data_IF_995470879129
#
_entry.id   IF_995470879129
#
_cell.length_a   1.000
_cell.length_b   1.000
_cell.length_c   1.000
_cell.angle_alpha   90.00
_cell.angle_beta   90.00
_cell.angle_gamma   90.00
#
_symmetry.space_group_name_H-M   'P 1'
#
loop_
_entity.id
_entity.type
_entity.pdbx_description
1 polymer ?
#
# COMPACT_ATOMS: atom_id res chain seq x y z
N UNK A 1 -20.85 0.98 -17.99
CA UNK A 1 -20.55 2.06 -17.06
C UNK A 1 -19.18 2.77 -16.60
N UNK A 2 -18.35 3.92 -16.42
CA UNK A 2 -17.08 3.98 -16.23
C UNK A 2 -17.21 4.61 -14.69
N UNK A 3 -16.55 3.37 -13.77
CA UNK A 3 -16.92 4.10 -12.16
C UNK A 3 -15.58 4.31 -12.06
N UNK A 4 -15.06 5.21 -10.90
CA UNK A 4 -13.82 5.49 -10.26
C UNK A 4 -13.99 5.79 -8.88
N UNK A 5 -13.08 5.40 -7.97
CA UNK A 5 -12.78 5.88 -7.42
C UNK A 5 -11.53 6.85 -7.12
N UNK A 6 -11.92 8.15 -6.17
CA UNK A 6 -11.53 9.43 -6.23
C UNK A 6 -10.90 9.61 -4.99
N UNK A 7 -9.96 9.38 -4.46
CA UNK A 7 -8.99 9.99 -3.81
C UNK A 7 -8.80 11.04 -3.71
N UNK A 8 -8.78 12.29 -2.55
CA UNK A 8 -8.24 13.22 -2.28
C UNK A 8 -7.75 13.45 -0.89
N UNK A 9 -6.28 14.28 -0.94
CA UNK A 9 -5.50 14.55 0.31
C UNK A 9 -5.44 16.40 0.04
N UNK A 10 -5.98 17.03 0.78
CA UNK A 10 -5.62 18.22 0.46
C UNK A 10 -5.66 19.29 2.08
N UNK A 11 -4.89 20.54 2.05
CA UNK A 11 -5.40 21.19 3.11
C UNK A 11 -6.70 21.20 3.28
N UNK A 12 -7.78 21.88 4.27
CA UNK A 12 -9.16 21.86 4.86
C UNK A 12 -9.28 23.38 4.57
N UNK A 13 -10.43 23.22 3.94
CA UNK A 13 -11.13 24.24 4.21
C UNK A 13 -12.38 24.17 3.92
N UNK A 14 -13.43 25.72 4.37
CA UNK A 14 -14.97 25.57 3.91
C UNK A 14 -15.21 25.56 2.26
N UNK A 15 -15.88 24.75 1.95
CA UNK A 15 -16.73 24.47 0.92
C UNK A 15 -16.19 23.33 0.26
N UNK A 16 -15.36 22.45 0.59
CA UNK A 16 -14.45 21.52 -0.22
C UNK A 16 -15.35 20.64 -1.11
N UNK A 17 -16.31 19.90 0.06
CA UNK A 17 -17.17 19.29 -0.11
C UNK A 17 -18.05 19.32 -1.07
N UNK A 18 -18.54 20.58 -1.02
CA UNK A 18 -19.45 20.77 -1.73
C UNK A 18 -19.06 21.13 -3.60
N UNK A 19 -18.29 22.00 -3.56
CA UNK A 19 -17.78 22.27 -4.72
C UNK A 19 -16.73 20.96 -5.80
N UNK A 20 -16.24 19.93 -4.59
CA UNK A 20 -16.09 18.62 -5.40
C UNK A 20 -17.55 17.96 -5.71
N UNK A 21 -18.22 18.10 -4.80
CA UNK A 21 -19.64 17.12 -5.37
C UNK A 21 -20.68 17.84 -6.09
N UNK A 22 -20.15 19.06 -6.61
CA UNK A 22 -20.99 20.15 -7.89
C UNK A 22 -20.00 19.54 -8.47
N UNK A 23 -18.44 19.27 -8.75
CA UNK A 23 -18.20 19.05 -9.69
C UNK A 23 -18.40 17.73 -10.71
N UNK A 24 -18.60 16.93 -9.86
CA UNK A 24 -19.07 15.19 -10.06
C UNK A 24 -20.19 15.21 -10.44
N UNK A 25 -21.11 16.02 -9.91
CA UNK A 25 -22.75 16.40 -10.76
C UNK A 25 -22.58 17.07 -12.06
N UNK A 26 -21.58 17.78 -12.40
CA UNK A 26 -21.59 18.98 -13.66
C UNK A 26 -21.37 18.07 -14.50
N UNK A 27 -20.29 17.25 -14.46
CA UNK A 27 -19.77 16.04 -14.76
C UNK A 27 -20.43 14.87 -15.34
N UNK A 28 -21.94 14.68 -15.14
CA UNK A 28 -22.81 13.85 -15.18
C UNK A 28 -22.60 12.33 -14.24
N UNK A 29 -21.72 12.77 -12.76
CA UNK A 29 -21.68 11.70 -12.15
C UNK A 29 -22.73 11.39 -10.82
N UNK A 30 -22.56 10.25 -10.54
CA UNK A 30 -23.26 9.46 -8.92
C UNK A 30 -22.55 9.34 -8.50
N UNK A 31 -22.53 9.57 -7.31
CA UNK A 31 -21.80 9.52 -6.10
C UNK A 31 -22.74 8.20 -5.49
N UNK A 32 -21.46 6.63 -5.60
CA UNK A 32 -22.46 5.83 -4.99
C UNK A 32 -22.15 5.25 -3.66
N UNK A 33 -20.73 6.49 -3.17
CA UNK A 33 -20.29 6.19 -1.73
C UNK A 33 -19.33 7.18 -1.61
N UNK A 34 -19.55 7.76 -0.48
CA UNK A 34 -18.37 8.73 0.08
C UNK A 34 -18.08 8.16 1.34
N UNK A 35 -16.38 8.64 1.99
CA UNK A 35 -16.13 8.66 3.04
C UNK A 35 -15.18 9.63 3.28
N UNK A 36 -15.24 10.81 4.36
CA UNK A 36 -14.53 11.61 4.45
C UNK A 36 -13.86 11.79 6.20
N UNK A 37 -12.77 12.08 6.01
CA UNK A 37 -11.91 12.73 7.19
C UNK A 37 -10.91 13.99 7.28
N UNK A 38 -11.20 14.78 8.23
CA UNK A 38 -10.41 15.88 8.73
C UNK A 38 -9.30 15.47 10.35
N UNK A 39 -8.21 15.87 9.56
CA UNK A 39 -7.16 16.12 10.51
C UNK A 39 -7.23 17.44 10.69
N UNK A 40 -7.80 17.78 12.22
CA UNK A 40 -7.70 19.14 12.44
C UNK A 40 -6.58 19.96 12.68
N UNK A 41 -5.70 18.68 13.54
CA UNK A 41 -4.02 19.07 14.37
C UNK A 41 -3.37 20.11 12.90
N UNK A 42 -3.62 18.44 11.52
CA UNK A 42 -2.44 19.13 10.56
C UNK A 42 -3.30 19.83 9.32
N UNK A 43 -4.82 20.62 9.86
CA UNK A 43 -5.77 21.19 8.68
C UNK A 43 -5.69 20.39 7.67
N UNK A 44 -5.85 19.27 7.46
CA UNK A 44 -5.62 18.12 6.36
C UNK A 44 -7.17 17.32 6.40
N UNK A 45 -7.39 17.40 4.87
CA UNK A 45 -8.49 16.52 4.48
C UNK A 45 -8.50 15.70 3.26
N UNK A 46 -8.99 14.65 3.70
CA UNK A 46 -9.67 13.50 3.07
C UNK A 46 -10.40 12.90 2.61
N UNK A 47 -10.81 12.71 1.11
CA UNK A 47 -11.61 12.31 0.82
C UNK A 47 -11.59 10.94 0.05
N UNK A 48 -12.69 10.09 -0.10
CA UNK A 48 -12.50 8.89 -0.61
C UNK A 48 -13.92 8.35 -1.34
N UNK A 49 -14.16 9.04 -2.44
CA UNK A 49 -15.63 8.72 -3.21
C UNK A 49 -15.88 7.57 -4.57
N UNK A 50 -16.48 6.53 -3.83
CA UNK A 50 -16.80 5.86 -5.16
C UNK A 50 -18.07 6.79 -6.33
N UNK A 51 -17.86 7.21 -7.47
CA UNK A 51 -19.11 7.70 -8.27
C UNK A 51 -18.94 7.07 -9.62
N UNK A 52 -19.92 7.09 -10.11
CA UNK A 52 -20.45 6.17 -11.15
C UNK A 52 -20.95 7.00 -12.61
N UNK A 53 -20.66 6.37 -13.38
CA UNK A 53 -21.35 7.73 -14.59
C UNK A 53 -22.57 7.30 -14.92
N UNK A 54 -23.62 8.47 -14.66
CA UNK A 54 -25.16 8.30 -15.17
C UNK A 54 -25.73 7.13 -16.47
N UNK A 55 -24.77 7.35 -17.66
CA UNK A 55 -24.79 6.95 -19.10
C UNK A 55 -23.46 6.22 -19.33
N UNK A 56 -23.57 5.26 -20.50
CA UNK A 56 -22.33 5.20 -20.78
C UNK A 56 -21.54 6.01 -22.21
N UNK A 57 -21.06 7.32 -21.17
CA UNK A 57 -20.42 8.81 -22.43
C UNK A 57 -19.52 7.74 -22.90
N UNK A 58 -19.37 8.29 -24.40
CA UNK A 58 -18.13 7.65 -25.30
C UNK A 58 -17.22 8.89 -24.70
N UNK A 59 -17.05 9.53 -24.06
CA UNK A 59 -16.47 10.98 -23.83
C UNK A 59 -14.98 9.79 -23.39
N UNK A 60 -14.06 9.71 -24.21
CA UNK A 60 -12.57 9.65 -24.10
C UNK A 60 -12.25 10.57 -23.38
N UNK A 61 -12.31 11.31 -23.18
CA UNK A 61 -11.32 12.56 -21.82
C UNK A 61 -12.25 12.74 -20.62
N UNK A 62 -13.51 12.06 -20.28
CA UNK A 62 -13.81 12.53 -19.00
C UNK A 62 -12.97 12.19 -17.75
N UNK A 63 -11.62 11.27 -17.75
CA UNK A 63 -10.92 11.30 -16.82
C UNK A 63 -10.04 12.78 -16.79
N UNK A 64 -9.58 13.09 -18.04
CA UNK A 64 -8.92 14.56 -17.72
C UNK A 64 -9.32 15.84 -17.56
N UNK A 65 -10.83 15.74 -17.88
CA UNK A 65 -11.64 16.81 -17.04
C UNK A 65 -11.99 16.67 -15.93
N UNK A 66 -12.39 15.19 -15.46
CA UNK A 66 -12.25 15.35 -14.31
C UNK A 66 -11.27 15.59 -13.26
N UNK A 67 -9.90 14.94 -14.21
CA UNK A 67 -8.44 15.52 -12.96
C UNK A 67 -8.50 17.53 -12.99
N UNK A 68 -8.54 17.86 -14.46
CA UNK A 68 -8.52 19.49 -14.39
C UNK A 68 -9.45 19.87 -13.35
N UNK A 69 -10.57 19.99 -13.48
CA UNK A 69 -11.79 20.16 -12.29
C UNK A 69 -11.45 20.18 -10.88
N UNK A 70 -10.98 18.91 -10.41
CA UNK A 70 -10.54 18.91 -9.21
C UNK A 70 -9.49 19.60 -8.91
N UNK A 71 -8.56 19.70 -9.37
CA UNK A 71 -7.03 20.44 -9.87
C UNK A 71 -7.48 21.77 -9.30
N UNK A 72 -8.30 22.52 -10.18
CA UNK A 72 -9.00 23.73 -9.98
C UNK A 72 -9.05 24.25 -8.83
N UNK A 73 -10.43 23.24 -8.36
CA UNK A 73 -10.95 23.42 -7.12
C UNK A 73 -9.83 23.29 -5.60
N UNK A 74 -8.76 22.53 -5.96
CA UNK A 74 -7.85 22.29 -4.87
C UNK A 74 -6.93 23.34 -4.64
N UNK A 75 -6.48 24.08 -6.14
CA UNK A 75 -5.56 24.65 -6.45
C UNK A 75 -6.00 26.26 -5.95
N UNK A 76 -7.10 26.30 -5.81
CA UNK A 76 -7.95 27.57 -6.41
C UNK A 76 -7.88 28.90 -4.88
N UNK A 77 -7.52 28.58 -4.10
CA UNK A 77 -7.36 28.94 -3.02
C UNK A 77 -6.03 28.92 -1.99
N UNK A 78 -5.14 27.30 -2.79
CA UNK A 78 -3.62 27.36 -2.09
C UNK A 78 -3.06 28.66 -1.77
N UNK A 79 -2.40 28.63 -0.42
CA UNK A 79 -1.79 30.37 -0.51
C UNK A 79 -0.15 30.47 -2.22
N UNK A 80 -0.76 30.88 -2.81
CA UNK A 80 0.36 31.52 -3.65
C UNK A 80 1.52 32.14 -3.00
N UNK A 81 2.57 31.34 -3.16
CA UNK A 81 3.92 32.08 -2.21
C UNK A 81 4.22 33.39 -3.11
N UNK A 82 3.76 34.30 -1.91
CA UNK A 82 3.82 35.70 -2.44
C UNK A 82 4.98 35.96 -1.34
N UNK A 83 6.31 35.57 -1.81
CA UNK A 83 7.20 36.40 -1.15
C UNK A 83 8.91 35.40 -1.98
N UNK A 84 9.49 35.32 -2.97
CA UNK A 84 10.39 36.33 -2.69
C UNK A 84 11.33 36.12 -4.20
N UNK A 85 11.43 37.50 -4.95
CA UNK A 85 12.64 37.06 -6.75
C UNK A 85 12.55 36.48 -7.24
N UNK A 86 12.68 37.52 -8.46
CA UNK A 86 13.22 37.39 -9.91
C UNK A 86 14.13 36.21 -10.28
N UNK A 87 14.06 34.87 -10.88
CA UNK A 87 14.86 35.06 -12.30
C UNK A 87 14.48 33.67 -12.82
N UNK A 88 14.79 33.46 -13.98
CA UNK A 88 14.64 32.78 -14.77
C UNK A 88 13.08 31.68 -15.86
N UNK A 89 12.73 32.74 -16.58
CA UNK A 89 12.04 31.56 -17.90
C UNK A 89 13.18 30.76 -18.75
N UNK A 90 12.25 29.87 -18.83
CA UNK A 90 12.79 28.53 -20.04
C UNK A 90 13.11 27.14 -18.87
N UNK A 91 12.15 26.15 -18.76
CA UNK A 91 11.84 25.09 -19.17
C UNK A 91 10.93 24.29 -19.57
N UNK A 92 9.97 25.15 -20.40
CA UNK A 92 8.76 24.40 -21.00
C UNK A 92 9.01 22.81 -21.65
N UNK A 93 9.00 21.85 -21.25
CA UNK A 93 8.88 19.83 -22.17
C UNK A 93 9.17 19.04 -20.81
N UNK A 94 8.33 18.24 -21.08
CA UNK A 94 8.79 16.68 -20.17
C UNK A 94 7.98 16.93 -18.97
N UNK A 95 6.94 17.35 -18.45
CA UNK A 95 6.12 16.66 -17.74
C UNK A 95 4.75 16.40 -17.89
N UNK A 96 4.59 15.18 -18.75
CA UNK A 96 2.83 14.76 -19.07
C UNK A 96 2.97 13.78 -18.22
N UNK A 97 2.21 13.03 -17.07
CA UNK A 97 1.70 12.05 -16.72
C UNK A 97 2.27 12.02 -14.95
N UNK A 98 2.59 13.03 -14.48
CA UNK A 98 2.90 13.65 -12.87
C UNK A 98 1.85 14.60 -12.14
N UNK A 99 1.02 14.01 -11.59
CA UNK A 99 0.11 14.97 -11.29
C UNK A 99 1.07 16.11 -10.68
N UNK A 100 0.10 17.30 -10.39
CA UNK A 100 0.92 18.16 -9.66
C UNK A 100 0.98 18.02 -8.22
N UNK A 101 2.38 18.18 -7.64
CA UNK A 101 2.79 18.14 -6.48
C UNK A 101 3.03 19.41 -5.80
N UNK A 102 2.02 19.94 -5.63
CA UNK A 102 1.98 20.90 -4.54
C UNK A 102 1.80 20.01 -3.08
N UNK A 103 3.36 20.01 -2.08
CA UNK A 103 3.75 19.09 -1.19
C UNK A 103 2.57 18.85 0.16
N UNK A 104 1.48 19.40 -0.11
CA UNK A 104 0.40 19.18 0.60
C UNK A 104 -1.32 18.66 -0.20
N UNK A 105 -1.34 18.45 -1.53
CA UNK A 105 -2.24 17.84 -2.11
C UNK A 105 -2.10 16.83 -3.06
N UNK A 106 -2.86 15.88 -3.17
CA UNK A 106 -2.61 14.85 -3.68
C UNK A 106 -4.22 14.16 -4.85
N UNK A 107 -4.55 13.66 -6.00
CA UNK A 107 -5.23 13.61 -6.63
C UNK A 107 -5.40 12.06 -7.06
N UNK A 108 -5.79 10.81 -6.63
CA UNK A 108 -5.85 9.74 -7.35
C UNK A 108 -7.30 9.38 -8.37
N UNK A 109 -7.02 9.24 -9.00
CA UNK A 109 -8.24 8.81 -10.08
C UNK A 109 -8.50 7.75 -10.55
N UNK A 110 -9.39 6.54 -10.08
CA UNK A 110 -8.61 5.37 -10.48
C UNK A 110 -9.91 4.69 -10.64
N UNK A 111 -10.10 3.83 -12.12
CA UNK A 111 -11.31 2.94 -12.22
C UNK A 111 -11.40 2.38 -11.62
N UNK A 112 -12.64 2.16 -11.44
CA UNK A 112 -12.93 1.35 -9.84
C UNK A 112 -12.79 -0.15 -10.35
N UNK A 113 -13.01 -0.78 -11.80
CA UNK A 113 -12.81 -2.10 -12.30
C UNK A 113 -11.59 -2.53 -12.82
N UNK A 114 -10.13 -2.00 -12.61
CA UNK A 114 -9.24 -2.31 -12.76
C UNK A 114 -8.56 -3.05 -11.79
N UNK A 115 -8.14 -4.00 -12.19
CA UNK A 115 -7.83 -5.07 -11.08
C UNK A 115 -6.06 -4.79 -10.85
N UNK A 116 -5.69 -4.70 -9.73
CA UNK A 116 -4.58 -4.49 -9.47
C UNK A 116 -3.91 -5.58 -9.40
N UNK A 117 -1.74 -5.32 -9.37
CA UNK A 117 -1.42 -6.44 -9.52
C UNK A 117 -0.22 -5.89 -8.89
N UNK A 118 -0.11 -7.38 -8.15
CA UNK A 118 0.98 -7.92 -6.95
C UNK A 118 1.50 -8.45 -6.98
N UNK A 119 2.87 -8.70 -6.68
CA UNK A 119 3.97 -9.52 -6.43
C UNK A 119 4.20 -9.74 -5.51
N UNK A 120 4.43 -11.09 -4.95
CA UNK A 120 4.31 -12.08 -3.87
C UNK A 120 5.92 -12.10 -3.07
N UNK A 121 5.99 -11.79 -1.52
CA UNK A 121 7.71 -12.39 -1.81
C UNK A 121 7.85 -13.15 -0.20
N UNK A 122 8.36 -14.05 -0.41
CA UNK A 122 8.61 -15.22 0.61
C UNK A 122 9.53 -15.54 0.93
N UNK A 123 10.28 -15.94 2.25
CA UNK A 123 11.36 -17.15 2.21
C UNK A 123 11.00 -18.24 2.34
N UNK A 124 10.86 -19.06 4.12
CA UNK A 124 10.77 -20.57 4.13
C UNK A 124 9.30 -20.58 4.58
N UNK A 125 8.30 -19.59 5.27
CA UNK A 125 7.68 -20.16 6.44
C UNK A 125 6.30 -19.67 5.16
N UNK A 126 5.62 -20.73 4.72
CA UNK A 126 3.80 -21.12 4.37
C UNK A 126 3.13 -20.05 4.80
N UNK A 127 2.50 -19.87 6.17
CA UNK A 127 1.42 -19.53 6.39
C UNK A 127 0.66 -18.18 5.64
N UNK A 128 1.35 -16.77 5.65
CA UNK A 128 1.08 -16.04 4.92
C UNK A 128 1.09 -15.90 3.90
N UNK A 129 1.70 -17.02 2.66
CA UNK A 129 1.42 -16.83 1.66
C UNK A 129 0.40 -17.66 1.25
N UNK A 130 0.38 -19.08 1.81
CA UNK A 130 -0.53 -19.72 1.34
C UNK A 130 -2.44 -19.19 1.74
N UNK A 131 -2.30 -18.42 2.83
CA UNK A 131 -3.85 -18.03 3.41
C UNK A 131 -3.80 -16.71 2.03
N UNK A 132 -2.91 -16.14 1.33
CA UNK A 132 -3.16 -15.35 -0.09
C UNK A 132 -3.51 -15.68 -0.89
N UNK A 133 -3.05 -17.01 -0.67
CA UNK A 133 -2.87 -17.98 -2.40
C UNK A 133 -4.48 -18.28 -2.48
N UNK A 134 -4.35 -18.83 -1.16
CA UNK A 134 -6.01 -19.42 -0.97
C UNK A 134 -7.20 -18.66 -1.47
N UNK A 135 -6.90 -17.42 -0.95
CA UNK A 135 -7.95 -15.69 -1.05
C UNK A 135 -8.31 -15.56 -2.43
N UNK A 136 -7.00 -15.50 -3.28
CA UNK A 136 -6.40 -15.49 -4.64
C UNK A 136 -7.22 -16.53 -5.53
N UNK A 137 -7.22 -18.11 -4.97
CA UNK A 137 -8.11 -18.52 -6.46
C UNK A 137 -9.63 -19.13 -5.77
N UNK A 138 -9.86 -18.91 -4.73
CA UNK A 138 -11.27 -18.31 -4.49
C UNK A 138 -11.89 -17.08 -5.24
N UNK A 139 -11.17 -16.47 -5.96
CA UNK A 139 -11.80 -14.63 -6.20
C UNK A 139 -12.09 -13.94 -4.84
N UNK A 140 -11.54 -14.04 -4.18
CA UNK A 140 -11.58 -13.19 -2.90
C UNK A 140 -10.91 -11.84 -2.94
N UNK A 141 -9.59 -12.21 -3.50
CA UNK A 141 -8.69 -11.32 -3.84
C UNK A 141 -9.04 -10.61 -5.13
N UNK A 142 -9.83 -9.34 -5.36
CA UNK A 142 -9.86 -9.00 -6.73
C UNK A 142 -8.66 -8.45 -7.10
N UNK A 143 -7.48 -9.25 -7.55
CA UNK A 143 -6.33 -8.44 -7.69
C UNK A 143 -5.64 -10.01 -8.75
N UNK A 144 -4.37 -8.90 -9.59
CA UNK A 144 -4.05 -10.44 -10.25
C UNK A 144 -2.27 -10.29 -9.59
N UNK A 145 -1.82 -12.03 -9.45
CA UNK A 145 -0.60 -11.78 -9.08
C UNK A 145 0.18 -12.70 -9.77
N UNK A 146 0.60 -11.45 -10.62
CA UNK A 146 2.14 -11.66 -11.13
C UNK A 146 3.35 -12.28 -11.46
N UNK A 147 3.41 -12.59 -9.40
CA UNK A 147 4.85 -13.75 -9.57
C UNK A 147 5.08 -13.81 -8.15
N UNK A 148 5.36 -15.18 -7.76
CA UNK A 148 6.19 -14.70 -5.64
C UNK A 148 7.72 -14.92 -6.01
N UNK A 149 8.58 -13.59 -5.79
CA UNK A 149 9.66 -13.80 -5.42
C UNK A 149 9.94 -14.76 -3.95
N UNK A 150 10.88 -15.49 -4.22
CA UNK A 150 11.86 -15.97 -3.06
C UNK A 150 13.08 -16.24 -2.94
N UNK A 151 13.86 -16.09 -2.06
CA UNK A 151 15.38 -16.46 -1.74
C UNK A 151 15.82 -17.51 -1.25
N UNK A 152 14.34 -18.75 -1.65
CA UNK A 152 14.67 -19.91 -1.58
C UNK A 152 13.37 -20.72 -2.36
N UNK A 153 13.41 -21.88 -3.21
CA UNK A 153 13.17 -22.53 -3.81
C UNK A 153 11.61 -23.82 -3.23
N UNK A 154 11.98 -23.23 -1.58
CA UNK A 154 11.15 -24.63 -0.70
C UNK A 154 9.59 -24.49 -0.65
N UNK A 155 9.24 -23.30 -1.08
CA UNK A 155 7.88 -22.70 -1.66
C UNK A 155 7.14 -23.03 -2.74
N UNK A 156 7.83 -23.44 -3.75
CA UNK A 156 8.03 -23.53 -5.08
C UNK A 156 6.73 -24.41 -5.18
N UNK A 157 6.57 -25.48 -4.65
CA UNK A 157 5.47 -26.77 -5.19
C UNK A 157 4.30 -26.12 -4.37
N UNK A 158 4.32 -24.94 -3.27
CA UNK A 158 2.79 -24.30 -3.12
C UNK A 158 2.48 -23.52 -4.19
N UNK A 159 3.25 -22.17 -4.86
CA UNK A 159 3.39 -21.31 -5.81
C UNK A 159 2.61 -22.31 -6.90
N UNK A 160 3.19 -23.55 -7.62
CA UNK A 160 2.75 -24.32 -8.70
C UNK A 160 1.28 -25.04 -8.63
N UNK A 161 0.85 -25.56 -7.23
CA UNK A 161 -0.46 -25.78 -6.98
C UNK A 161 -1.63 -24.72 -7.53
N UNK A 162 -1.31 -23.57 -7.23
CA UNK A 162 -2.38 -21.97 -7.33
C UNK A 162 -1.70 -21.57 -8.89
N UNK A 163 -0.73 -22.19 -9.63
CA UNK A 163 -0.82 -21.90 -11.15
C UNK A 163 0.25 -20.35 -10.65
N UNK A 164 0.90 -20.14 -10.65
CA UNK A 164 1.48 -18.92 -10.10
C UNK A 164 3.04 -18.48 -10.27
N UNK A 165 3.30 -18.15 -11.30
CA UNK A 165 4.70 -17.54 -11.34
C UNK A 165 5.77 -17.77 -10.08
N UNK A 166 6.80 -18.78 -10.14
CA UNK A 166 7.71 -18.58 -9.23
C UNK A 166 9.00 -18.16 -9.36
N UNK A 167 9.53 -17.24 -8.86
CA UNK A 167 10.68 -16.80 -9.31
C UNK A 167 12.00 -16.77 -7.74
N UNK A 168 12.91 -17.72 -8.19
CA UNK A 168 14.06 -18.42 -7.02
C UNK A 168 15.22 -17.19 -7.26
N UNK A 169 15.30 -16.50 -6.62
CA UNK A 169 16.37 -15.10 -6.46
C UNK A 169 17.18 -15.60 -5.35
N UNK A 170 18.21 -16.28 -5.26
CA UNK A 170 18.85 -16.43 -4.21
C UNK A 170 20.33 -15.06 -4.21
N UNK A 171 20.30 -14.61 -3.04
CA UNK A 171 21.25 -13.75 -2.85
C UNK A 171 22.98 -14.98 -3.22
N UNK A 172 24.11 -14.34 -3.45
CA UNK A 172 25.43 -14.49 -4.03
C UNK A 172 26.08 -14.68 -2.57
N UNK A 173 25.47 -13.83 -1.36
CA UNK A 173 26.45 -13.53 0.25
C UNK A 173 25.93 -12.81 0.94
N UNK A 174 26.34 -12.37 1.91
CA UNK A 174 25.59 -11.85 3.21
C UNK A 174 26.64 -10.08 3.24
N UNK A 175 27.35 -9.61 2.47
CA UNK A 175 27.35 -8.10 2.20
C UNK A 175 26.37 -7.96 2.06
N UNK A 176 27.00 -5.96 1.96
CA UNK A 176 25.98 -4.92 1.38
C UNK A 176 25.91 -4.87 0.08
N UNK A 177 27.27 -5.45 -0.71
CA UNK A 177 27.26 -4.95 -2.31
C UNK A 177 26.67 -6.73 -2.83
N UNK A 178 26.68 -7.79 -2.14
CA UNK A 178 25.71 -8.78 -2.14
C UNK A 178 24.47 -8.87 -2.52
N UNK A 179 23.68 -7.94 -1.01
CA UNK A 179 22.09 -7.49 -1.07
C UNK A 179 21.95 -6.81 -2.35
N UNK A 180 23.09 -6.01 -2.59
CA UNK A 180 22.11 -4.71 -3.86
C UNK A 180 22.21 -5.66 -5.22
N UNK A 181 23.30 -5.99 -5.23
CA UNK A 181 23.40 -7.07 -6.76
C UNK A 181 22.20 -7.84 -6.89
N UNK A 182 21.88 -8.65 -5.17
CA UNK A 182 20.60 -9.29 -4.72
C UNK A 182 18.98 -8.36 -5.37
N UNK A 183 19.54 -7.14 -4.98
CA UNK A 183 17.93 -6.47 -5.07
C UNK A 183 17.87 -6.01 -6.67
N UNK A 184 18.82 -5.76 -6.73
CA UNK A 184 19.17 -5.02 -8.83
C UNK A 184 18.52 -6.47 -9.41
N UNK A 185 18.89 -7.54 -9.09
CA UNK A 185 18.17 -8.96 -9.83
C UNK A 185 16.62 -9.18 -9.72
N UNK A 186 16.15 -8.87 -8.32
CA UNK A 186 14.87 -8.48 -8.30
C UNK A 186 13.99 -7.56 -8.51
N UNK A 187 14.81 -6.20 -9.23
CA UNK A 187 14.23 -4.91 -9.82
C UNK A 187 14.06 -5.66 -11.43
N UNK A 188 15.40 -6.39 -12.10
CA UNK A 188 14.97 -7.07 -13.41
C UNK A 188 13.86 -7.51 -13.17
N UNK A 189 13.62 -8.62 -12.65
CA UNK A 189 12.84 -9.43 -13.11
C UNK A 189 11.05 -8.82 -12.80
N UNK A 190 11.03 -7.64 -11.93
CA UNK A 190 10.30 -7.50 -11.51
C UNK A 190 9.43 -6.22 -13.30
N UNK A 191 10.78 -5.81 -13.40
CA UNK A 191 10.26 -4.75 -15.07
C UNK A 191 9.84 -5.31 -15.86
N UNK A 192 10.45 -7.37 -15.86
CA UNK A 192 9.90 -8.22 -16.99
C UNK A 192 8.50 -8.38 -16.82
N UNK A 193 7.82 -8.33 -15.60
CA UNK A 193 6.21 -7.91 -15.37
C UNK A 193 5.80 -7.32 -15.81
N UNK A 194 6.11 -6.09 -16.22
CA UNK A 194 5.26 -4.87 -16.50
C UNK A 194 4.57 -4.02 -14.94
N UNK A 195 3.42 -3.33 -14.98
CA UNK A 195 2.73 -2.34 -14.14
C UNK A 195 2.82 -3.37 -12.58
N UNK A 196 3.35 -2.91 -11.37
CA UNK A 196 3.09 -3.38 -10.48
C UNK A 196 2.32 -2.42 -9.46
N UNK A 197 1.12 -2.72 -8.62
CA UNK A 197 0.87 -1.89 -8.01
C UNK A 197 1.28 -1.58 -6.19
N UNK A 198 1.59 -3.18 -5.76
CA UNK A 198 2.10 -3.88 -4.86
C UNK A 198 2.86 -4.78 -4.81
N UNK A 199 3.89 -4.20 -3.64
CA UNK A 199 4.68 -5.69 -2.85
C UNK A 199 4.14 -6.13 -1.91
N UNK A 200 4.06 -7.30 -1.56
CA UNK A 200 3.76 -8.16 -0.48
C UNK A 200 4.66 -8.87 -0.04
N UNK A 201 5.46 -8.33 1.03
CA UNK A 201 6.07 -9.44 2.09
C UNK A 201 5.68 -10.54 2.84
N UNK A 202 4.94 -11.31 2.41
CA UNK A 202 4.46 -12.48 2.78
C UNK A 202 5.26 -13.32 3.99
N UNK A 203 5.71 -13.05 4.94
CA UNK A 203 6.90 -13.15 5.64
C UNK A 203 8.47 -13.16 5.03
N UNK A 204 9.23 -12.83 4.36
CA UNK A 204 10.13 -12.25 3.80
C UNK A 204 11.01 -11.85 4.93
N UNK A 205 11.99 -12.35 4.59
CA UNK A 205 13.07 -12.60 6.26
C UNK A 205 13.98 -11.89 5.64
N UNK A 206 13.89 -11.10 5.05
CA UNK A 206 15.64 -10.36 4.49
C UNK A 206 14.80 -8.83 4.31
N UNK A 207 15.45 -8.10 4.95
CA UNK A 207 15.76 -6.07 5.35
C UNK A 207 15.96 -5.43 3.78
N UNK A 208 14.97 -4.92 3.49
CA UNK A 208 15.24 -4.30 1.97
C UNK A 208 16.24 -3.34 2.25
N UNK A 209 17.18 -2.51 1.32
CA UNK A 209 17.71 -1.64 1.74
C UNK A 209 17.30 -0.11 0.78
N UNK A 210 17.44 1.19 1.05
CA UNK A 210 16.34 2.23 1.29
C UNK A 210 16.55 2.57 -0.43
N UNK A 211 17.48 2.44 -1.23
CA UNK A 211 17.51 1.91 -2.53
C UNK A 211 16.64 1.35 -3.46
N UNK A 212 15.88 -0.01 -3.04
CA UNK A 212 15.18 -0.71 -3.48
C UNK A 212 13.88 -0.09 -3.32
N UNK A 213 13.86 0.55 -1.73
CA UNK A 213 12.40 0.74 -1.05
C UNK A 213 11.97 2.27 -2.13
N UNK A 214 12.74 3.19 -2.06
CA UNK A 214 12.62 3.99 -3.60
C UNK A 214 11.68 3.95 -4.57
N UNK A 215 12.38 2.89 -4.92
CA UNK A 215 11.31 2.41 -6.57
C UNK A 215 9.53 2.38 -6.20
N UNK A 216 8.99 2.01 -4.88
CA UNK A 216 8.29 1.31 -4.67
C UNK A 216 7.35 2.03 -3.44
N UNK A 217 8.07 3.68 -3.39
CA UNK A 217 7.27 4.87 -2.52
C UNK A 217 6.08 4.15 -2.06
N UNK A 218 5.46 3.34 -0.71
CA UNK A 218 3.88 3.68 -0.20
C UNK A 218 3.58 2.03 -0.78
N UNK A 219 4.44 1.77 -1.74
CA UNK A 219 3.81 0.28 -2.05
C UNK A 219 4.34 -0.88 -1.74
N UNK A 220 5.29 -1.22 -0.50
CA UNK A 220 5.47 -2.19 -0.09
C UNK A 220 4.71 -2.54 0.84
N UNK A 221 3.91 -3.30 1.02
CA UNK A 221 3.29 -3.88 2.61
C UNK A 221 4.28 -5.37 3.11
N UNK A 222 4.13 -5.06 4.45
CA UNK A 222 4.87 -6.20 4.93
C UNK A 222 3.78 -6.46 6.50
N UNK A 223 4.36 -7.84 6.80
CA UNK A 223 3.83 -8.62 8.29
C UNK A 223 5.00 -8.39 9.41
N UNK A 224 4.47 -7.66 10.43
CA UNK A 224 5.82 -8.09 11.60
C UNK A 224 5.11 -8.82 12.77
N UNK A 225 5.70 -9.63 13.02
CA UNK A 225 5.29 -10.71 13.64
C UNK A 225 5.34 -10.13 15.19
N UNK A 226 4.84 -8.96 15.61
CA UNK A 226 4.77 -8.09 16.99
C UNK A 226 3.66 -7.19 17.15
N UNK A 227 2.87 -7.16 18.05
CA UNK A 227 2.43 -5.93 17.86
C UNK A 227 3.29 -4.94 18.23
N UNK A 228 3.21 -3.82 16.80
CA UNK A 228 4.29 -2.80 17.27
C UNK A 228 3.62 -1.99 17.79
N UNK A 229 4.75 -0.98 18.71
CA UNK A 229 6.00 -0.85 18.74
C UNK A 229 7.14 -1.91 19.60
N UNK A 230 6.06 -2.62 20.65
CA UNK A 230 6.65 -3.47 20.91
C UNK A 230 7.60 -4.64 20.48
N UNK A 231 8.35 -5.40 20.98
CA UNK A 231 9.52 -6.27 20.38
C UNK A 231 9.88 -6.34 18.67
N UNK A 232 10.42 -5.23 18.47
CA UNK A 232 11.52 -4.79 17.10
C UNK A 232 12.53 -5.73 17.38
N UNK A 233 12.81 -6.22 15.53
CA UNK A 233 13.52 -6.79 14.91
C UNK A 233 13.84 -8.18 15.68
N UNK A 234 14.91 -9.16 15.76
CA UNK A 234 15.07 -10.61 15.77
C UNK A 234 14.59 -11.28 17.04
N UNK A 235 13.67 -12.30 16.17
CA UNK A 235 12.54 -13.35 17.46
C UNK A 235 11.95 -12.93 18.40
N UNK A 236 10.83 -11.75 17.84
CA UNK A 236 9.86 -11.11 19.12
C UNK A 236 9.15 -12.20 20.25
N UNK A 237 8.66 -13.61 19.01
CA UNK A 237 8.05 -14.60 20.23
C UNK A 237 8.98 -15.03 21.19
N UNK A 238 10.27 -14.94 20.99
CA UNK A 238 10.70 -15.50 22.37
C UNK A 238 11.28 -14.51 23.36
N UNK A 239 11.30 -12.70 22.85
CA UNK A 239 11.34 -11.56 23.43
C UNK A 239 9.93 -11.39 24.51
N UNK A 240 8.92 -11.81 23.94
CA UNK A 240 7.74 -12.21 24.36
C UNK A 240 7.62 -13.02 25.24
N UNK A 241 8.05 -13.93 25.11
CA UNK A 241 7.95 -15.12 26.06
C UNK A 241 8.98 -14.86 27.69
N UNK A 242 10.06 -14.34 27.27
CA UNK A 242 11.13 -13.80 27.92
C UNK A 242 10.29 -12.63 29.04
N UNK A 243 9.86 -11.84 28.13
CA UNK A 243 9.07 -10.60 28.72
C UNK A 243 7.77 -11.22 29.75
N UNK A 244 7.07 -12.45 29.45
CA UNK A 244 6.04 -12.77 30.46
C UNK A 244 4.23 -12.23 30.01
N UNK A 245 4.45 -11.26 28.84
CA UNK A 245 3.13 -10.90 28.05
C UNK A 245 2.24 -11.79 28.26
N UNK A 246 1.17 -11.58 28.18
CA UNK A 246 -0.27 -12.65 27.81
C UNK A 246 -1.10 -11.85 26.67
N UNK A 247 -0.13 -11.18 25.41
CA UNK A 247 -1.05 -10.58 24.06
C UNK A 247 0.28 -10.66 23.48
N UNK A 248 0.29 -11.37 22.31
CA UNK A 248 0.96 -11.21 21.41
C UNK A 248 0.07 -10.80 19.90
N UNK A 249 0.62 -9.94 18.70
CA UNK A 249 -0.13 -9.89 18.09
C UNK A 249 0.85 -9.86 16.86
N UNK A 250 0.15 -9.39 15.62
CA UNK A 250 0.83 -8.70 14.40
C UNK A 250 0.73 -7.38 13.57
N UNK A 251 1.61 -6.53 13.04
CA UNK A 251 1.22 -5.57 12.61
C UNK A 251 1.19 -5.48 11.18
N UNK A 252 0.48 -5.21 10.22
CA UNK A 252 0.84 -5.30 9.14
C UNK A 252 0.87 -3.43 8.83
N UNK A 253 1.94 -3.15 8.21
CA UNK A 253 2.23 -1.74 7.64
C UNK A 253 3.04 -1.70 6.04
N UNK A 254 3.43 -0.48 5.82
CA UNK A 254 4.23 -0.18 4.22
C UNK A 254 5.39 -0.26 4.96
N UNK A 255 6.26 -0.66 4.28
CA UNK A 255 7.82 -0.53 4.69
C UNK A 255 8.62 0.82 4.09
N UNK A 256 9.35 1.13 4.78
CA UNK A 256 10.15 2.84 5.03
C UNK A 256 11.36 2.28 4.78
N UNK A 257 12.36 3.13 4.67
CA UNK A 257 13.81 3.36 5.23
C UNK A 257 14.26 3.21 6.49
N UNK A 258 13.28 3.30 7.80
CA UNK A 258 13.33 2.65 8.95
C UNK A 258 12.65 1.38 9.06
N UNK A 259 13.48 0.16 9.55
CA UNK A 259 12.87 -0.80 9.95
C UNK A 259 11.68 -0.96 10.76
N UNK A 260 10.88 -1.41 10.45
CA UNK A 260 9.82 -1.88 11.08
C UNK A 260 8.94 -0.74 12.04
N UNK A 261 9.05 0.81 11.20
CA UNK A 261 8.88 1.94 11.78
C UNK A 261 7.29 2.45 10.80
N UNK A 262 7.20 1.86 9.46
CA UNK A 262 6.71 2.35 8.55
C UNK A 262 4.85 2.69 8.74
N UNK A 263 4.20 3.44 8.35
CA UNK A 263 2.56 3.45 8.33
C UNK A 263 2.30 2.66 8.88
N UNK A 264 1.65 2.12 9.86
CA UNK A 264 0.75 1.30 10.39
C UNK A 264 -0.62 1.17 9.40
N UNK A 265 -0.85 0.00 9.17
CA UNK A 265 -2.19 -0.02 8.25
C UNK A 265 -3.05 -0.95 8.74
N UNK A 266 -3.12 -1.86 9.72
CA UNK A 266 -3.80 -2.59 10.87
C UNK A 266 -3.38 -3.84 11.59
N UNK A 267 -3.72 -3.86 12.43
CA UNK A 267 -2.88 -5.10 13.39
C UNK A 267 -4.19 -5.72 14.18
N UNK A 268 -3.36 -6.90 15.20
CA UNK A 268 -4.64 -7.73 15.81
C UNK A 268 -3.83 -8.47 17.00
N UNK A 269 -4.28 -9.26 18.09
CA UNK A 269 -4.01 -9.41 19.17
C UNK A 269 -4.25 -10.56 19.04
N UNK A 270 -3.95 -11.54 20.41
CA UNK A 270 -3.97 -12.66 20.67
C UNK A 270 -3.91 -13.10 21.75
N UNK A 271 -4.40 -13.32 22.86
CA UNK A 271 -4.73 -13.77 24.47
C UNK A 271 -3.70 -14.68 24.52
N UNK A 272 -2.27 -14.76 25.33
CA UNK A 272 -1.83 -15.88 25.81
C UNK A 272 -1.67 -16.58 27.54
N UNK A 273 -1.41 -17.68 27.53
CA UNK A 273 -1.06 -17.77 28.79
C UNK A 273 0.25 -18.18 29.44
N UNK A 274 1.15 -18.80 30.88
CA UNK A 274 2.42 -18.81 31.29
C UNK A 274 2.15 -19.98 30.86
N UNK A 275 1.23 -21.25 29.74
CA UNK A 275 1.71 -22.89 29.66
C UNK A 275 2.17 -22.40 28.63
N UNK A 276 2.15 -21.81 27.74
CA UNK A 276 3.16 -21.39 26.13
C UNK A 276 4.34 -21.14 26.16
N UNK A 277 4.88 -22.21 25.49
CA UNK A 277 6.02 -22.11 25.19
C UNK A 277 6.55 -20.47 23.85
N UNK A 278 7.95 -20.19 23.84
CA UNK A 278 7.74 -19.33 22.88
C UNK A 278 7.40 -20.08 21.38
N UNK A 279 7.85 -21.12 20.98
CA UNK A 279 7.19 -22.08 19.79
C UNK A 279 5.93 -22.21 19.85
N UNK A 280 4.78 -22.33 20.72
CA UNK A 280 3.59 -22.43 20.70
C UNK A 280 2.97 -20.65 20.29
N UNK A 281 3.34 -19.92 21.06
CA UNK A 281 3.17 -18.55 20.81
C UNK A 281 3.54 -17.97 19.90
N UNK A 282 4.57 -18.96 18.79
CA UNK A 282 4.93 -18.55 17.32
C UNK A 282 3.76 -19.28 16.59
N UNK A 283 3.38 -20.19 16.89
CA UNK A 283 2.29 -20.88 16.23
C UNK A 283 1.17 -20.71 16.04
N UNK A 284 0.73 -20.04 17.10
CA UNK A 284 -0.40 -19.35 17.82
C UNK A 284 -1.08 -17.82 16.73
N UNK A 285 0.54 -17.32 16.68
CA UNK A 285 1.06 -16.04 16.02
C UNK A 285 0.75 -16.09 15.14
N UNK A 286 0.71 -17.16 13.88
CA UNK A 286 0.84 -17.62 12.68
C UNK A 286 -0.90 -17.00 11.92
N UNK A 287 -1.82 -17.41 13.03
CA UNK A 287 -3.00 -16.87 12.84
C UNK A 287 -3.44 -15.96 12.65
N UNK A 288 -2.97 -14.91 13.52
CA UNK A 288 -3.06 -13.24 13.56
C UNK A 288 -2.10 -12.88 12.27
N UNK A 289 -0.88 -13.61 12.41
CA UNK A 289 -0.31 -12.44 10.75
C UNK A 289 -0.73 -12.91 9.86
N UNK A 290 -1.90 -14.09 9.45
CA UNK A 290 -2.79 -14.38 8.42
C UNK A 290 -3.45 -13.41 8.11
N UNK A 291 -3.99 -13.04 9.12
CA UNK A 291 -5.69 -12.32 9.24
C UNK A 291 -5.52 -10.60 8.84
N UNK A 292 -4.00 -10.49 10.00
CA UNK A 292 -3.49 -9.18 9.57
C UNK A 292 -3.24 -8.85 8.32
N UNK A 293 -2.53 -9.45 7.97
CA UNK A 293 -1.78 -9.39 6.23
C UNK A 293 -2.82 -9.39 5.55
N UNK A 294 -3.97 -10.07 5.33
CA UNK A 294 -5.38 -10.13 4.54
C UNK A 294 -5.52 -8.99 4.66
N UNK A 295 -6.22 -8.48 5.97
CA UNK A 295 -7.39 -7.34 6.13
C UNK A 295 -6.32 -5.85 5.43
N UNK A 296 -4.85 -6.21 5.55
CA UNK A 296 -4.07 -4.92 4.79
C UNK A 296 -4.11 -4.97 3.73
N UNK A 297 -4.06 -6.02 2.82
CA UNK A 297 -3.95 -6.21 1.38
C UNK A 297 -5.32 -6.13 0.63
N UNK A 298 -6.68 -6.76 1.60
CA UNK A 298 -7.84 -6.04 1.05
C UNK A 298 -7.87 -4.44 1.23
N UNK A 299 -7.73 -3.57 2.14
CA UNK A 299 -7.46 -2.50 2.45
C UNK A 299 -6.96 -1.57 1.15
N UNK A 300 -5.76 -1.88 0.88
CA UNK A 300 -4.98 -1.77 -0.25
C UNK A 300 -5.34 -1.79 -1.79
N UNK A 301 -5.95 -2.99 -1.52
CA UNK A 301 -6.94 -3.41 -3.17
C UNK A 301 -7.62 -2.81 -3.17
N UNK A 302 -8.95 -2.30 -2.16
CA UNK A 302 -9.72 -1.44 -2.18
C UNK A 302 -9.56 0.21 -2.55
N UNK A 303 -8.39 0.55 -2.31
CA UNK A 303 -8.31 2.51 -2.61
C UNK A 303 -8.62 2.74 -1.03
N UNK A 304 -8.54 1.81 0.18
CA UNK A 304 -9.11 2.27 1.52
C UNK A 304 -8.26 2.97 2.36
N UNK A 305 -6.31 3.12 1.60
CA UNK A 305 -5.59 3.59 2.59
C UNK A 305 -4.71 5.10 2.04
N UNK A 306 -5.09 5.87 3.18
CA UNK A 306 -4.25 7.30 2.74
C UNK A 306 -2.99 7.09 3.56
N UNK A 307 -1.67 7.56 3.09
CA UNK A 307 -0.34 7.85 3.50
C UNK A 307 -0.47 9.01 3.92
N UNK A 308 -0.16 9.40 5.16
CA UNK A 308 -0.22 10.58 5.38
C UNK A 308 1.44 11.26 7.01
N UNK A 309 1.87 11.54 6.81
CA UNK A 309 3.41 11.94 7.31
C UNK A 309 3.72 10.13 7.51
N UNK A 310 3.51 9.35 9.16
CA UNK A 310 3.91 8.37 9.83
C UNK A 310 3.01 7.64 9.73
N UNK A 311 1.73 7.86 9.43
CA UNK A 311 0.48 7.31 9.64
C UNK A 311 -0.51 7.00 8.42
N UNK A 312 -1.68 6.19 8.80
CA UNK A 312 -2.69 6.18 7.52
C UNK A 312 -4.21 6.41 8.10
N UNK A 313 -4.38 6.96 7.38
CA UNK A 313 -5.80 7.18 7.58
C UNK A 313 -6.80 5.70 6.70
N UNK A 314 -7.48 5.05 7.02
CA UNK A 314 -8.33 3.90 6.86
C UNK A 314 -10.10 4.60 6.44
N UNK A 315 -10.78 3.90 5.47
CA UNK A 315 -11.78 4.67 4.93
C UNK A 315 -12.41 3.15 4.37
#
# INVERSE_FOLDING_TARGET
MQDFHILISAPDRQGLVFEIARCFFELGFNIARQDEFVDLQNKQFFLRTHIQARESSADFQVEEKLRASLENILCANAPCARDSTQDSIIQDSIIRNSGVQNSNIEIKIIPAQRKKSLVLFCTKENHCLGDILLRYDSGELNAEIKAIISNHSVLEPLARKFGVCFLHIEPRGLSLEDKREHETRILEALQGLGEIDFLVLAKYMRILTPEFIKHFPNRILNIHHSFLPAFIGANPYKQAYERGVKIIGASAHFVTENLDEGPIITQDTIAINHSYTWREMQRAGGDVEKSVLARALKLALEDRIFVFQNRTIIF
#
